data_IF_419407745892
#
_entry.id   IF_419407745892
#
_cell.length_a   1.000
_cell.length_b   1.000
_cell.length_c   1.000
_cell.angle_alpha   90.00
_cell.angle_beta   90.00
_cell.angle_gamma   90.00
#
_symmetry.space_group_name_H-M   'P 1'
#
loop_
_entity.id
_entity.type
_entity.pdbx_description
1 polymer ?
#
# COMPACT_ATOMS: atom_id res chain seq x y z
N UNK A 1 -6.48 -21.31 -44.88
CA UNK A 1 -6.10 -22.17 -43.63
C UNK A 1 -6.17 -20.79 -42.63
N UNK A 2 -7.65 -20.42 -42.64
CA UNK A 2 -7.97 -19.48 -41.42
C UNK A 2 -8.92 -19.81 -40.66
N UNK A 3 -9.17 -21.02 -40.20
CA UNK A 3 -10.45 -21.25 -39.37
C UNK A 3 -10.33 -22.43 -38.63
N UNK A 4 -8.94 -22.31 -37.43
CA UNK A 4 -8.58 -22.82 -36.61
C UNK A 4 -7.95 -22.44 -35.48
N UNK A 5 -7.94 -20.61 -35.36
CA UNK A 5 -7.61 -19.97 -34.01
C UNK A 5 -8.85 -19.39 -33.30
N UNK A 6 -10.32 -20.18 -34.07
CA UNK A 6 -11.58 -19.64 -33.43
C UNK A 6 -11.74 -20.96 -32.10
N UNK A 7 -11.21 -22.09 -32.07
CA UNK A 7 -11.62 -23.20 -31.48
C UNK A 7 -10.26 -23.24 -30.25
N UNK A 8 -9.55 -22.46 -29.62
CA UNK A 8 -9.34 -22.26 -28.38
C UNK A 8 -9.98 -21.38 -27.29
N UNK A 9 -11.60 -21.54 -27.42
CA UNK A 9 -11.94 -20.74 -26.00
C UNK A 9 -11.90 -22.06 -25.32
N UNK A 10 -11.27 -22.20 -24.50
CA UNK A 10 -11.44 -22.34 -23.12
C UNK A 10 -12.62 -22.70 -22.81
N UNK A 11 -13.56 -23.53 -22.61
CA UNK A 11 -14.72 -23.72 -22.29
C UNK A 11 -15.26 -23.21 -20.45
N UNK A 12 -13.77 -22.59 -20.04
CA UNK A 12 -13.83 -22.00 -18.71
C UNK A 12 -12.91 -20.85 -18.71
N UNK A 13 -13.21 -19.81 -19.87
CA UNK A 13 -12.71 -18.39 -19.65
C UNK A 13 -14.74 -17.85 -19.47
N UNK A 14 -14.75 -17.47 -17.90
CA UNK A 14 -16.56 -17.11 -18.14
C UNK A 14 -15.92 -15.53 -18.22
N UNK A 15 -16.89 -15.16 -19.35
CA UNK A 15 -16.65 -13.45 -19.83
C UNK A 15 -17.79 -13.17 -18.81
N UNK A 16 -16.92 -12.18 -18.42
CA UNK A 16 -17.77 -11.49 -16.78
C UNK A 16 -18.20 -10.04 -17.60
N UNK A 17 -18.24 -9.69 -18.62
CA UNK A 17 -18.77 -8.50 -18.96
C UNK A 17 -17.78 -7.40 -19.23
N UNK A 18 -18.17 -6.35 -19.08
CA UNK A 18 -17.51 -4.90 -18.82
C UNK A 18 -17.44 -4.41 -17.52
N UNK A 19 -16.35 -3.91 -17.15
CA UNK A 19 -16.03 -3.81 -15.44
C UNK A 19 -16.84 -3.07 -14.85
N UNK A 20 -17.53 -2.69 -14.47
CA UNK A 20 -18.56 -1.82 -13.59
C UNK A 20 -17.83 -0.50 -13.25
N UNK A 21 -18.18 0.69 -13.32
CA UNK A 21 -17.57 1.44 -13.26
C UNK A 21 -17.74 1.90 -11.84
N UNK A 22 -18.47 1.37 -10.62
CA UNK A 22 -18.76 1.52 -9.47
C UNK A 22 -17.15 0.63 -8.12
N UNK A 23 -16.38 1.60 -7.99
CA UNK A 23 -15.53 0.97 -7.27
C UNK A 23 -15.47 -0.47 -6.56
N UNK A 24 -17.04 -0.30 -5.97
CA UNK A 24 -17.79 -1.21 -4.64
C UNK A 24 -17.59 -2.28 -5.72
N UNK A 25 -18.03 -2.53 -7.22
CA UNK A 25 -18.79 -3.86 -7.49
C UNK A 25 -17.25 -3.96 -8.70
N UNK A 26 -16.49 -3.22 -8.81
CA UNK A 26 -15.05 -3.35 -9.64
C UNK A 26 -14.31 -4.42 -9.10
N UNK A 27 -14.37 -4.32 -7.20
CA UNK A 27 -13.67 -4.80 -6.31
C UNK A 27 -14.15 -6.59 -6.48
N UNK A 28 -15.37 -6.88 -6.73
CA UNK A 28 -16.11 -8.04 -6.53
C UNK A 28 -15.85 -8.77 -8.36
N UNK A 29 -16.13 -7.97 -9.16
CA UNK A 29 -15.61 -8.30 -10.68
C UNK A 29 -14.58 -8.90 -10.53
N UNK A 30 -13.53 -7.54 -10.00
CA UNK A 30 -11.99 -8.48 -9.98
C UNK A 30 -11.38 -9.96 -8.71
N UNK A 31 -12.34 -9.58 -7.41
CA UNK A 31 -11.93 -10.98 -7.04
C UNK A 31 -12.83 -12.05 -7.51
N UNK A 32 -13.70 -12.09 -8.26
CA UNK A 32 -13.91 -13.26 -8.91
C UNK A 32 -13.20 -13.72 -9.87
N UNK A 33 -12.87 -12.68 -11.01
CA UNK A 33 -11.51 -13.11 -11.44
C UNK A 33 -10.57 -13.60 -11.58
N UNK A 34 -9.95 -13.34 -10.02
CA UNK A 34 -9.03 -13.91 -9.72
C UNK A 34 -9.31 -15.45 -8.69
N UNK A 35 -10.40 -15.42 -8.52
CA UNK A 35 -11.16 -16.77 -8.43
C UNK A 35 -11.18 -17.44 -8.92
N UNK A 36 -11.27 -17.49 -10.59
CA UNK A 36 -11.65 -18.27 -11.53
C UNK A 36 -9.67 -18.71 -11.74
N UNK A 37 -9.00 -17.33 -12.05
CA UNK A 37 -7.34 -17.56 -12.06
C UNK A 37 -7.04 -18.53 -11.78
N UNK A 38 -7.04 -18.08 -10.38
CA UNK A 38 -6.40 -19.14 -8.99
C UNK A 38 -6.78 -20.63 -9.49
N UNK A 39 -7.91 -20.88 -9.42
CA UNK A 39 -8.74 -22.28 -9.71
C UNK A 39 -8.38 -22.99 -11.03
N UNK A 40 -7.55 -22.17 -12.07
CA UNK A 40 -6.88 -22.52 -13.32
C UNK A 40 -4.98 -23.24 -13.31
N UNK A 41 -4.19 -21.95 -12.11
CA UNK A 41 -3.10 -22.28 -11.81
C UNK A 41 -2.76 -21.25 -10.46
N UNK A 42 -3.15 -21.88 -9.53
CA UNK A 42 -2.73 -21.65 -8.35
C UNK A 42 -1.33 -20.68 -8.38
N UNK A 43 -0.18 -22.12 -9.19
CA UNK A 43 1.29 -21.63 -8.88
C UNK A 43 1.77 -20.37 -10.12
N UNK A 44 1.04 -20.12 -10.99
CA UNK A 44 1.30 -19.26 -11.72
C UNK A 44 0.92 -17.90 -10.88
N UNK A 45 -0.17 -18.12 -10.39
CA UNK A 45 -0.88 -16.17 -9.55
C UNK A 45 0.32 -16.39 -8.36
N UNK A 46 0.61 -17.39 -7.47
CA UNK A 46 1.52 -16.82 -6.76
C UNK A 46 3.20 -16.55 -7.18
N UNK A 47 3.18 -16.92 -8.37
CA UNK A 47 4.55 -16.18 -8.77
C UNK A 47 4.62 -14.63 -9.15
N UNK A 48 3.52 -14.68 -9.98
CA UNK A 48 3.39 -13.08 -10.32
C UNK A 48 3.11 -12.19 -9.19
N UNK A 49 2.09 -12.87 -8.44
CA UNK A 49 1.66 -12.33 -7.19
C UNK A 49 2.98 -11.44 -6.60
N UNK A 50 4.23 -12.71 -6.07
CA UNK A 50 5.54 -12.35 -5.36
C UNK A 50 6.27 -11.55 -5.96
N UNK A 51 6.49 -11.71 -7.22
CA UNK A 51 7.14 -10.56 -8.03
C UNK A 51 6.80 -9.36 -8.40
N UNK A 52 5.53 -9.05 -8.23
CA UNK A 52 4.83 -7.58 -8.25
C UNK A 52 4.82 -7.09 -6.85
N UNK A 53 4.60 -7.93 -5.60
CA UNK A 53 4.43 -7.73 -4.44
C UNK A 53 6.15 -7.16 -4.00
N UNK A 54 6.98 -8.08 -4.18
CA UNK A 54 8.41 -7.73 -3.83
C UNK A 54 9.05 -6.29 -4.21
N UNK A 55 9.24 -6.26 -4.75
CA UNK A 55 9.38 -4.05 -5.17
C UNK A 55 8.39 -3.65 -4.89
N UNK A 56 7.27 -3.81 -4.54
CA UNK A 56 6.29 -2.58 -3.86
C UNK A 56 6.10 -2.86 -2.36
N UNK A 57 6.71 -4.00 -1.79
CA UNK A 57 6.96 -4.00 -0.26
C UNK A 57 8.54 -3.44 -0.42
N UNK A 58 9.37 -3.79 -1.19
CA UNK A 58 10.59 -3.11 -1.06
C UNK A 58 10.55 -1.10 -0.52
N UNK A 59 9.68 -0.46 -2.12
CA UNK A 59 9.37 0.69 -2.26
C UNK A 59 8.47 1.17 -0.71
N UNK A 60 7.65 0.23 -0.67
CA UNK A 60 6.55 0.75 0.88
C UNK A 60 7.67 1.11 1.99
N UNK A 61 8.45 -0.10 2.62
CA UNK A 61 9.60 -0.42 3.14
C UNK A 61 10.50 0.92 3.02
N UNK A 62 11.18 1.47 1.96
CA UNK A 62 12.08 2.47 1.95
C UNK A 62 11.17 3.83 2.05
N UNK A 63 10.03 3.97 1.76
CA UNK A 63 9.36 5.26 2.20
C UNK A 63 8.82 4.83 3.53
N UNK A 64 8.84 4.15 4.12
CA UNK A 64 8.20 4.13 5.52
C UNK A 64 9.59 4.52 6.58
N UNK A 65 10.79 3.81 6.06
CA UNK A 65 12.14 4.28 6.84
C UNK A 65 12.47 5.53 6.30
N UNK A 66 12.12 6.52 5.71
CA UNK A 66 12.63 8.00 5.23
C UNK A 66 11.30 8.51 6.32
N UNK A 67 10.28 7.92 6.35
CA UNK A 67 9.28 8.64 6.94
C UNK A 67 9.82 8.35 8.60
N UNK A 68 10.11 7.56 8.61
CA UNK A 68 10.24 7.00 10.41
C UNK A 68 11.66 8.03 10.75
N UNK A 69 12.09 7.99 9.70
CA UNK A 69 13.72 8.97 10.03
C UNK A 69 13.13 10.36 10.19
N UNK A 70 12.08 10.68 9.51
CA UNK A 70 11.79 12.48 9.50
C UNK A 70 10.84 12.73 11.25
N UNK A 71 10.24 11.55 11.46
CA UNK A 71 9.87 11.53 12.63
C UNK A 71 10.02 11.57 14.36
N UNK A 72 11.62 10.65 13.76
CA UNK A 72 12.70 10.74 14.80
C UNK A 72 13.10 12.20 14.85
N UNK A 73 13.59 13.05 13.92
CA UNK A 73 13.97 14.37 13.39
C UNK A 73 13.02 14.82 14.29
N UNK A 74 12.00 14.84 14.37
CA UNK A 74 11.07 16.33 14.94
C UNK A 74 10.47 15.75 16.25
N UNK A 75 11.39 14.66 16.45
CA UNK A 75 11.24 14.36 17.81
C UNK A 75 12.02 14.83 18.93
N UNK A 76 13.14 14.54 18.42
CA UNK A 76 14.17 15.29 18.84
C UNK A 76 14.32 17.30 18.72
N UNK A 77 13.57 17.75 17.60
CA UNK A 77 13.56 19.26 17.66
C UNK A 77 12.10 19.41 18.63
N UNK A 78 11.26 18.75 18.85
CA UNK A 78 10.12 18.74 19.80
C UNK A 78 10.66 18.84 21.48
N UNK A 79 11.52 17.76 21.77
CA UNK A 79 12.39 17.10 22.94
C UNK A 79 13.32 18.89 23.32
N UNK A 80 13.72 19.20 22.26
CA UNK A 80 15.11 20.43 22.38
C UNK A 80 13.83 21.91 22.44
N UNK A 81 12.98 21.92 21.65
CA UNK A 81 12.41 23.21 22.29
C UNK A 81 11.09 23.08 23.66
N UNK A 82 10.97 21.95 23.99
CA UNK A 82 10.36 21.92 24.94
C UNK A 82 11.36 22.06 26.29
N UNK A 83 12.60 21.65 26.02
CA UNK A 83 13.69 21.77 27.29
C UNK A 83 13.98 23.45 27.10
N UNK A 84 13.59 24.37 26.14
CA UNK A 84 14.01 25.52 25.81
C UNK A 84 12.75 26.68 26.49
N UNK A 85 11.50 25.94 26.11
CA UNK A 85 10.04 26.78 26.76
C UNK A 85 10.19 26.58 28.31
N UNK A 86 11.05 24.99 28.78
CA UNK A 86 10.66 24.97 30.36
C UNK A 86 12.02 25.67 31.12
N UNK A 87 12.81 25.93 30.50
CA UNK A 87 14.09 27.10 30.84
C UNK A 87 13.40 28.40 30.96
N UNK A 88 12.95 28.48 29.59
CA UNK A 88 12.02 30.28 30.26
C UNK A 88 11.20 30.06 30.72
N UNK A 89 10.01 29.27 30.60
CA UNK A 89 9.28 29.19 32.04
C UNK A 89 9.83 29.29 33.55
N UNK A 90 10.79 28.59 33.28
CA UNK A 90 11.23 28.94 35.05
C UNK A 90 11.91 29.90 35.36
N UNK A 91 12.56 31.06 34.22
CA UNK A 91 12.81 32.07 34.41
C UNK A 91 12.18 33.22 35.24
N UNK A 92 11.17 32.59 34.01
CA UNK A 92 10.03 33.85 34.43
C UNK A 92 9.20 33.78 35.54
N UNK A 93 8.80 32.69 36.31
CA UNK A 93 8.28 32.29 37.16
C UNK A 93 9.52 32.79 38.45
N UNK A 94 10.80 32.61 38.32
CA UNK A 94 11.46 33.43 39.47
C UNK A 94 11.79 35.12 39.35
N UNK A 95 11.45 35.84 37.80
CA UNK A 95 11.32 37.30 38.15
C UNK A 95 9.73 37.84 38.53
N UNK A 96 9.04 36.37 38.75
CA UNK A 96 7.50 37.33 39.29
C UNK A 96 7.36 37.13 40.80
N UNK A 97 8.17 36.42 41.68
CA UNK A 97 8.08 36.28 42.95
C UNK A 97 9.40 37.07 43.21
N UNK A 98 10.11 38.08 43.01
CA UNK A 98 10.71 39.44 43.37
C UNK A 98 9.69 40.66 43.13
#
# INVERSE_FOLDING_TARGET
MEQLSGLEKDPLSVDLGDPPAEWSKWFAYIGLKLVIYVAKDPWGFFATVLIILTPLLGLSAFCAFKLAKEVQRQEEEKKLRAKRSAAIAKRQKHVKSE
#
